data_IF_833940052460
#
_entry.id   IF_833940052460
#
_cell.length_a   1.000
_cell.length_b   1.000
_cell.length_c   1.000
_cell.angle_alpha   90.00
_cell.angle_beta   90.00
_cell.angle_gamma   90.00
#
_symmetry.space_group_name_H-M   'P 1'
#
loop_
_entity.id
_entity.type
_entity.pdbx_description
1 polymer ?
2 non-polymer ?
3 water ?
#
# COMPACT_ATOMS: atom_id res chain seq x y z
N UNK A 11 -9.99 3.17 20.52
CA UNK A 11 -8.56 3.42 20.56
C UNK A 11 -8.02 3.49 21.99
N UNK A 12 -7.10 2.57 22.28
CA UNK A 12 -6.49 2.49 23.60
C UNK A 12 -5.62 3.70 23.88
N UNK A 13 -5.85 4.38 25.01
CA UNK A 13 -4.93 5.42 25.47
C UNK A 13 -3.80 4.74 26.25
N UNK A 14 -2.56 4.95 25.81
CA UNK A 14 -1.39 4.26 26.33
C UNK A 14 -0.68 5.17 27.31
N UNK A 15 -0.26 4.60 28.46
CA UNK A 15 0.47 5.41 29.41
C UNK A 15 1.94 5.52 28.99
N UNK A 16 2.52 6.72 29.08
CA UNK A 16 3.90 6.91 28.63
C UNK A 16 4.91 6.02 29.35
N UNK A 17 4.62 5.54 30.56
CA UNK A 17 5.56 4.64 31.22
C UNK A 17 5.68 3.30 30.52
N UNK A 18 4.79 3.00 29.57
CA UNK A 18 4.78 1.70 28.90
C UNK A 18 5.52 1.72 27.57
N UNK A 19 6.02 2.87 27.14
CA UNK A 19 6.59 3.04 25.80
C UNK A 19 8.03 3.47 25.92
N UNK A 20 8.91 2.76 25.23
CA UNK A 20 10.31 3.17 25.12
C UNK A 20 10.65 3.38 23.66
N UNK A 21 11.45 4.41 23.40
CA UNK A 21 11.96 4.69 22.07
C UNK A 21 13.41 4.27 22.03
N UNK A 22 13.74 3.40 21.08
CA UNK A 22 15.08 2.86 20.96
C UNK A 22 15.86 3.48 19.81
N UNK A 23 15.24 3.63 18.64
CA UNK A 23 15.94 4.01 17.43
C UNK A 23 15.06 4.91 16.57
N UNK A 24 15.66 5.89 15.91
CA UNK A 24 14.92 6.72 14.96
C UNK A 24 14.83 5.97 13.63
N UNK A 25 13.62 5.86 13.10
CA UNK A 25 13.40 5.25 11.80
C UNK A 25 13.39 6.34 10.75
N UNK A 26 12.47 7.30 10.90
CA UNK A 26 12.31 8.39 9.96
C UNK A 26 11.90 9.67 10.66
N UNK A 31 7.20 15.83 13.35
CA UNK A 31 7.55 14.75 14.25
C UNK A 31 8.53 13.72 13.69
N UNK A 32 8.73 12.62 14.42
CA UNK A 32 9.62 11.54 14.00
C UNK A 32 8.88 10.21 14.09
N UNK A 33 9.48 9.18 13.51
CA UNK A 33 9.02 7.79 13.65
C UNK A 33 10.14 7.00 14.30
N UNK A 34 9.82 6.35 15.42
CA UNK A 34 10.79 5.57 16.17
C UNK A 34 10.44 4.09 16.11
N UNK A 35 11.46 3.25 16.15
CA UNK A 35 11.29 1.88 16.58
C UNK A 35 11.43 1.85 18.10
N UNK A 36 10.53 1.17 18.78
CA UNK A 36 10.59 1.07 20.22
C UNK A 36 9.92 -0.17 20.76
N UNK A 37 9.64 -0.19 22.06
CA UNK A 37 8.96 -1.31 22.70
C UNK A 37 7.76 -0.80 23.48
N UNK A 38 6.75 -1.62 23.56
CA UNK A 38 5.57 -1.29 24.30
C UNK A 38 5.22 -2.38 25.29
N UNK A 39 4.95 -1.99 26.52
CA UNK A 39 4.57 -2.92 27.57
C UNK A 39 3.06 -2.97 27.59
N UNK A 40 2.54 -4.16 27.44
CA UNK A 40 1.12 -4.43 27.29
C UNK A 40 0.57 -5.48 28.24
N UNK A 41 -0.73 -5.69 28.19
CA UNK A 41 -1.39 -6.69 28.99
C UNK A 41 -1.02 -6.67 30.47
N UNK A 42 -1.14 -5.51 31.09
CA UNK A 42 -0.85 -5.32 32.50
C UNK A 42 0.55 -5.72 32.92
N UNK A 43 1.50 -5.49 32.02
CA UNK A 43 2.89 -5.77 32.26
C UNK A 43 3.35 -7.17 31.88
N UNK A 44 2.44 -8.04 31.42
CA UNK A 44 2.80 -9.43 31.16
C UNK A 44 3.43 -9.64 29.78
N UNK A 45 3.29 -8.70 28.85
CA UNK A 45 3.86 -8.84 27.51
C UNK A 45 4.59 -7.57 27.09
N UNK A 46 5.48 -7.72 26.12
CA UNK A 46 6.29 -6.64 25.56
C UNK A 46 6.41 -6.88 24.07
N UNK A 47 6.02 -5.90 23.25
CA UNK A 47 6.09 -6.11 21.81
C UNK A 47 6.84 -4.97 21.14
N UNK A 48 7.57 -5.28 20.07
CA UNK A 48 8.17 -4.22 19.26
C UNK A 48 7.08 -3.38 18.60
N UNK A 49 7.33 -2.07 18.52
CA UNK A 49 6.35 -1.16 17.96
C UNK A 49 7.07 -0.09 17.15
N UNK A 50 6.30 0.54 16.26
CA UNK A 50 6.69 1.81 15.64
C UNK A 50 5.96 2.94 16.35
N UNK A 51 6.65 4.06 16.53
CA UNK A 51 6.13 5.19 17.30
C UNK A 51 6.26 6.45 16.46
N UNK A 52 5.13 7.08 16.15
CA UNK A 52 5.12 8.32 15.37
C UNK A 52 4.71 9.46 16.29
N UNK A 53 5.49 10.54 16.29
CA UNK A 53 5.24 11.64 17.21
C UNK A 53 4.79 12.88 16.46
N UNK A 54 4.15 13.78 17.21
CA UNK A 54 3.74 15.09 16.73
C UNK A 54 4.34 16.13 17.66
N UNK A 55 5.37 16.80 17.21
CA UNK A 55 6.11 17.81 17.98
C UNK A 55 5.31 19.02 18.44
N UNK A 56 5.73 19.61 19.53
CA UNK A 56 5.05 20.77 20.07
C UNK A 56 5.02 21.92 19.06
N UNK A 57 3.91 22.63 19.03
CA UNK A 57 3.68 23.67 18.05
C UNK A 57 2.73 23.27 16.95
N UNK A 58 2.33 21.99 16.92
CA UNK A 58 1.41 21.53 15.89
C UNK A 58 0.10 22.32 15.97
N UNK A 59 -0.51 22.52 14.81
CA UNK A 59 -1.74 23.28 14.69
C UNK A 59 -2.94 22.38 14.95
N UNK A 60 -4.11 23.00 15.02
CA UNK A 60 -5.34 22.24 15.19
C UNK A 60 -5.59 21.32 14.00
N UNK A 61 -5.27 21.77 12.82
CA UNK A 61 -5.41 20.93 11.64
C UNK A 61 -4.48 19.71 11.75
N UNK A 62 -3.27 19.93 12.17
CA UNK A 62 -2.32 18.83 12.30
C UNK A 62 -2.76 17.83 13.36
N UNK A 63 -3.31 18.31 14.49
CA UNK A 63 -3.81 17.40 15.51
C UNK A 63 -4.97 16.58 14.97
N UNK A 64 -5.86 17.24 14.22
CA UNK A 64 -7.04 16.55 13.68
C UNK A 64 -6.62 15.48 12.67
N UNK A 65 -5.70 15.81 11.77
CA UNK A 65 -5.21 14.80 10.84
C UNK A 65 -4.46 13.68 11.56
N UNK A 66 -3.68 14.04 12.59
CA UNK A 66 -2.83 13.08 13.27
C UNK A 66 -3.66 12.07 14.05
N UNK A 67 -4.53 12.56 14.94
CA UNK A 67 -5.39 11.65 15.68
C UNK A 67 -6.46 11.03 14.78
N UNK A 68 -6.83 11.73 13.71
CA UNK A 68 -7.79 11.16 12.77
C UNK A 68 -7.26 9.91 12.09
N UNK A 69 -5.97 9.91 11.73
CA UNK A 69 -5.40 8.69 11.15
C UNK A 69 -5.40 7.54 12.15
N UNK A 70 -5.11 7.82 13.42
CA UNK A 70 -5.19 6.75 14.42
C UNK A 70 -6.62 6.27 14.62
N UNK A 71 -7.58 7.19 14.58
CA UNK A 71 -8.98 6.79 14.74
C UNK A 71 -9.45 5.92 13.61
N UNK A 72 -8.99 6.21 12.39
CA UNK A 72 -9.32 5.40 11.23
C UNK A 72 -8.63 4.04 11.34
N UNK A 73 -7.31 4.03 11.58
CA UNK A 73 -6.59 2.77 11.79
C UNK A 73 -7.25 1.91 12.86
N UNK A 74 -7.79 2.55 13.90
CA UNK A 74 -8.35 1.82 15.02
C UNK A 74 -9.65 1.10 14.72
N UNK A 75 -10.34 1.46 13.62
CA UNK A 75 -11.58 0.79 13.21
C UNK A 75 -11.34 -0.55 12.54
N UNK A 76 -10.11 -0.85 12.14
CA UNK A 76 -9.83 -1.98 11.27
C UNK A 76 -9.20 -3.12 12.06
N UNK A 77 -9.55 -4.33 11.68
CA UNK A 77 -8.93 -5.53 12.26
C UNK A 77 -8.81 -6.52 11.12
N UNK A 78 -7.67 -6.47 10.41
CA UNK A 78 -7.47 -7.33 9.27
C UNK A 78 -5.98 -7.64 9.13
N UNK A 79 -5.70 -8.87 8.71
CA UNK A 79 -4.33 -9.35 8.58
C UNK A 79 -3.46 -8.44 7.71
N UNK A 80 -4.05 -7.81 6.69
CA UNK A 80 -3.29 -7.00 5.74
C UNK A 80 -3.54 -5.50 5.92
N UNK A 81 -3.91 -5.09 7.13
CA UNK A 81 -4.00 -3.69 7.53
C UNK A 81 -3.17 -3.52 8.78
N UNK A 82 -2.38 -2.46 8.85
CA UNK A 82 -1.47 -2.29 9.98
C UNK A 82 -2.25 -2.20 11.28
N UNK A 83 -1.76 -2.91 12.29
CA UNK A 83 -2.36 -2.95 13.62
C UNK A 83 -2.00 -1.71 14.43
N UNK A 84 -3.00 -1.01 14.93
CA UNK A 84 -2.81 0.08 15.88
C UNK A 84 -2.78 -0.47 17.29
N UNK A 85 -1.72 -0.15 18.02
CA UNK A 85 -1.66 -0.54 19.42
C UNK A 85 -2.35 0.47 20.32
N UNK A 86 -2.15 1.76 20.06
CA UNK A 86 -2.86 2.79 20.80
C UNK A 86 -2.21 4.14 20.55
N UNK A 87 -2.66 5.11 21.33
CA UNK A 87 -2.15 6.47 21.18
C UNK A 87 -1.80 7.00 22.55
N UNK A 88 -0.94 8.01 22.55
CA UNK A 88 -0.68 8.84 23.73
C UNK A 88 -1.13 10.24 23.35
N UNK A 89 -2.31 10.64 23.82
CA UNK A 89 -2.80 11.98 23.57
C UNK A 89 -2.85 12.84 24.82
N UNK A 90 -3.01 12.25 26.00
CA UNK A 90 -3.11 13.03 27.23
C UNK A 90 -1.77 13.59 27.68
N UNK A 91 -0.68 13.16 27.05
CA UNK A 91 0.66 13.65 27.37
C UNK A 91 1.33 14.08 26.08
N UNK A 92 2.30 14.98 26.19
CA UNK A 92 2.99 15.52 25.01
C UNK A 92 4.47 15.14 25.02
N UNK A 93 5.07 14.94 23.83
CA UNK A 93 4.47 14.97 22.49
C UNK A 93 3.55 13.79 22.26
N UNK A 94 2.50 14.00 21.47
CA UNK A 94 1.54 12.94 21.24
C UNK A 94 2.14 11.88 20.32
N UNK A 95 1.62 10.66 20.43
CA UNK A 95 2.20 9.51 19.78
C UNK A 95 1.11 8.61 19.24
N UNK A 96 1.37 8.03 18.09
CA UNK A 96 0.62 6.90 17.57
C UNK A 96 1.56 5.70 17.55
N UNK A 97 1.06 4.56 17.98
CA UNK A 97 1.91 3.39 18.19
C UNK A 97 1.27 2.21 17.48
N UNK A 98 2.01 1.61 16.55
CA UNK A 98 1.54 0.50 15.76
C UNK A 98 2.49 -0.66 15.93
N UNK A 99 2.09 -1.79 15.37
CA UNK A 99 3.04 -2.88 15.19
C UNK A 99 4.23 -2.40 14.37
N UNK A 100 5.39 -3.01 14.63
CA UNK A 100 6.62 -2.69 13.91
C UNK A 100 6.74 -3.62 12.72
N UNK A 101 6.90 -3.04 11.53
CA UNK A 101 7.03 -3.79 10.29
C UNK A 101 8.52 -3.76 9.90
N UNK A 102 9.19 -4.92 10.01
CA UNK A 102 10.65 -4.95 10.02
C UNK A 102 11.25 -4.52 8.69
N UNK A 103 10.57 -4.75 7.58
CA UNK A 103 11.15 -4.48 6.27
C UNK A 103 10.69 -3.17 5.66
N UNK A 104 9.98 -2.33 6.42
CA UNK A 104 9.70 -0.98 5.97
C UNK A 104 8.74 -0.92 4.79
N UNK A 105 8.81 0.19 4.06
CA UNK A 105 7.86 0.42 2.98
C UNK A 105 8.12 -0.53 1.81
N UNK A 106 7.03 -0.94 1.15
CA UNK A 106 7.12 -1.96 0.11
C UNK A 106 7.95 -1.49 -1.09
N UNK A 107 7.80 -0.22 -1.48
CA UNK A 107 8.55 0.21 -2.67
C UNK A 107 10.04 0.24 -2.39
N UNK A 108 10.43 0.75 -1.23
CA UNK A 108 11.86 0.80 -0.92
C UNK A 108 12.42 -0.60 -0.72
N UNK A 109 11.61 -1.49 -0.12
CA UNK A 109 12.03 -2.86 0.11
C UNK A 109 12.32 -3.58 -1.19
N UNK A 110 11.40 -3.48 -2.15
CA UNK A 110 11.58 -4.16 -3.43
C UNK A 110 12.80 -3.62 -4.18
N UNK A 111 13.07 -2.32 -4.07
CA UNK A 111 14.22 -1.74 -4.77
C UNK A 111 15.54 -2.20 -4.19
N UNK A 112 15.53 -2.60 -2.91
CA UNK A 112 16.64 -3.25 -2.24
C UNK A 112 16.75 -4.73 -2.56
N UNK A 113 15.70 -5.35 -3.03
CA UNK A 113 15.67 -6.79 -3.26
C UNK A 113 15.46 -7.12 -4.74
N UNK A 114 15.92 -6.23 -5.62
CA UNK A 114 15.59 -6.35 -7.03
C UNK A 114 15.93 -7.75 -7.57
N UNK A 115 14.92 -8.41 -8.13
CA UNK A 115 15.12 -9.69 -8.75
C UNK A 115 15.18 -10.87 -7.81
N UNK A 116 15.06 -10.65 -6.49
CA UNK A 116 15.34 -11.71 -5.52
C UNK A 116 14.13 -12.55 -5.16
N UNK A 117 12.92 -12.15 -5.53
CA UNK A 117 11.76 -12.94 -5.17
C UNK A 117 11.25 -13.72 -6.37
N UNK A 118 10.43 -14.73 -6.10
CA UNK A 118 9.81 -15.48 -7.17
C UNK A 118 8.54 -14.78 -7.64
N UNK A 119 8.10 -15.15 -8.85
CA UNK A 119 6.80 -14.65 -9.31
C UNK A 119 5.71 -15.00 -8.30
N UNK A 120 5.71 -16.23 -7.79
CA UNK A 120 4.68 -16.64 -6.84
C UNK A 120 4.70 -15.77 -5.58
N UNK A 121 5.89 -15.42 -5.08
CA UNK A 121 6.00 -14.56 -3.90
C UNK A 121 5.43 -13.17 -4.19
N UNK A 122 5.81 -12.58 -5.32
CA UNK A 122 5.28 -11.28 -5.70
C UNK A 122 3.76 -11.32 -5.81
N UNK A 123 3.22 -12.36 -6.45
CA UNK A 123 1.76 -12.44 -6.59
C UNK A 123 1.13 -12.60 -5.22
N UNK A 124 1.78 -13.33 -4.32
CA UNK A 124 1.30 -13.43 -2.94
C UNK A 124 1.22 -12.10 -2.23
N UNK A 125 2.23 -11.22 -2.42
CA UNK A 125 2.20 -9.91 -1.82
C UNK A 125 1.00 -9.14 -2.31
N UNK A 126 0.71 -9.24 -3.62
CA UNK A 126 -0.42 -8.53 -4.19
C UNK A 126 -1.74 -9.08 -3.69
N UNK A 127 -1.81 -10.40 -3.47
CA UNK A 127 -3.04 -10.96 -2.92
C UNK A 127 -3.31 -10.40 -1.54
N UNK A 128 -2.25 -10.27 -0.73
CA UNK A 128 -2.40 -9.66 0.59
C UNK A 128 -2.85 -8.22 0.51
N UNK A 129 -2.20 -7.41 -0.33
CA UNK A 129 -2.61 -6.02 -0.44
C UNK A 129 -4.06 -5.92 -0.87
N UNK A 130 -4.45 -6.78 -1.83
CA UNK A 130 -5.80 -6.74 -2.37
C UNK A 130 -6.82 -7.14 -1.31
N UNK A 131 -6.48 -8.10 -0.47
CA UNK A 131 -7.38 -8.48 0.62
C UNK A 131 -7.54 -7.33 1.61
N UNK A 132 -6.45 -6.65 1.94
CA UNK A 132 -6.56 -5.47 2.77
C UNK A 132 -7.44 -4.40 2.14
N UNK A 133 -7.29 -4.16 0.83
CA UNK A 133 -8.11 -3.14 0.17
C UNK A 133 -9.58 -3.55 0.08
N UNK A 134 -9.83 -4.84 -0.15
CA UNK A 134 -11.21 -5.33 -0.18
C UNK A 134 -11.89 -5.08 1.15
N UNK A 135 -11.15 -5.33 2.22
CA UNK A 135 -11.62 -5.03 3.57
C UNK A 135 -11.94 -3.54 3.72
N UNK A 136 -10.96 -2.68 3.41
CA UNK A 136 -11.18 -1.23 3.46
C UNK A 136 -12.40 -0.82 2.66
N UNK A 137 -12.50 -1.27 1.41
CA UNK A 137 -13.58 -0.82 0.54
C UNK A 137 -14.91 -1.27 1.08
N UNK A 138 -14.98 -2.51 1.59
CA UNK A 138 -16.21 -3.03 2.18
C UNK A 138 -16.60 -2.32 3.46
N UNK A 139 -15.62 -1.79 4.22
CA UNK A 139 -15.89 -0.96 5.38
C UNK A 139 -16.29 0.47 5.00
N UNK A 140 -16.43 0.72 3.69
CA UNK A 140 -16.83 2.02 3.13
C UNK A 140 -15.77 3.10 3.33
N UNK A 141 -14.50 2.71 3.26
CA UNK A 141 -13.40 3.66 3.29
C UNK A 141 -12.74 3.69 1.92
N UNK A 142 -12.51 4.90 1.39
CA UNK A 142 -11.76 5.08 0.16
C UNK A 142 -10.37 5.58 0.56
N UNK A 143 -9.33 4.93 0.04
CA UNK A 143 -7.99 5.24 0.51
C UNK A 143 -7.49 6.54 -0.13
N UNK A 144 -7.61 6.65 -1.45
CA UNK A 144 -7.29 7.82 -2.27
C UNK A 144 -5.80 7.98 -2.51
N UNK A 145 -4.93 7.29 -1.78
CA UNK A 145 -3.48 7.44 -1.94
C UNK A 145 -2.81 6.07 -1.96
N UNK A 146 -3.47 5.09 -2.58
CA UNK A 146 -2.92 3.73 -2.60
C UNK A 146 -1.72 3.67 -3.55
N UNK A 147 -0.58 3.25 -3.02
CA UNK A 147 0.71 3.22 -3.69
C UNK A 147 1.60 2.33 -2.82
N UNK A 148 2.62 1.74 -3.45
CA UNK A 148 3.49 0.85 -2.68
C UNK A 148 4.21 1.57 -1.54
N UNK A 149 4.44 2.89 -1.65
CA UNK A 149 5.08 3.62 -0.56
C UNK A 149 4.24 3.63 0.71
N UNK A 150 2.92 3.39 0.59
CA UNK A 150 2.02 3.36 1.73
C UNK A 150 1.70 1.95 2.19
N UNK A 151 2.42 0.95 1.68
CA UNK A 151 2.33 -0.44 2.12
C UNK A 151 3.60 -0.74 2.91
N UNK A 152 3.45 -1.42 4.05
CA UNK A 152 4.60 -1.84 4.84
C UNK A 152 4.73 -3.36 4.80
N UNK A 153 5.96 -3.85 5.02
CA UNK A 153 6.28 -5.27 4.89
C UNK A 153 6.93 -5.73 6.18
N UNK A 154 6.45 -6.85 6.74
CA UNK A 154 7.05 -7.38 7.94
C UNK A 154 8.08 -8.46 7.59
N UNK A 155 8.66 -9.06 8.64
CA UNK A 155 9.78 -9.98 8.44
C UNK A 155 9.35 -11.24 7.69
N UNK A 156 8.05 -11.60 7.75
CA UNK A 156 7.51 -12.74 7.03
C UNK A 156 7.00 -12.38 5.64
N UNK A 157 7.38 -11.20 5.11
CA UNK A 157 7.01 -10.74 3.77
C UNK A 157 5.51 -10.48 3.64
N UNK A 158 4.78 -10.37 4.74
CA UNK A 158 3.37 -10.01 4.69
C UNK A 158 3.27 -8.52 4.47
N UNK A 159 2.44 -8.12 3.51
CA UNK A 159 2.23 -6.72 3.14
C UNK A 159 0.94 -6.20 3.76
N UNK A 160 1.00 -4.97 4.28
CA UNK A 160 -0.15 -4.41 4.98
C UNK A 160 -0.34 -2.96 4.56
N UNK A 161 -1.59 -2.61 4.26
CA UNK A 161 -1.91 -1.20 3.99
C UNK A 161 -1.75 -0.43 5.28
N UNK A 162 -0.96 0.64 5.24
CA UNK A 162 -0.41 1.16 6.49
C UNK A 162 -0.59 2.65 6.70
N UNK A 163 -0.27 3.44 5.69
CA UNK A 163 -0.37 4.90 5.80
C UNK A 163 -1.76 5.33 5.36
N UNK A 164 -2.51 5.96 6.27
CA UNK A 164 -3.90 6.33 6.05
C UNK A 164 -4.13 7.82 6.19
N UNK A 165 -3.11 8.65 6.14
CA UNK A 165 -3.36 10.06 6.36
C UNK A 165 -3.11 11.03 5.23
N UNK A 186 -0.65 12.22 -5.40
CA UNK A 186 0.12 12.07 -6.64
C UNK A 186 -0.65 11.49 -7.81
N UNK A 187 -0.46 12.22 -8.91
CA UNK A 187 -1.21 12.04 -10.14
C UNK A 187 -1.05 10.62 -10.68
N UNK A 188 0.18 10.09 -10.73
CA UNK A 188 0.38 8.88 -11.52
C UNK A 188 -0.14 7.60 -10.85
N UNK A 189 -0.69 7.66 -9.63
CA UNK A 189 -1.45 6.53 -9.09
C UNK A 189 -2.95 6.75 -9.18
N UNK A 190 -3.39 7.89 -9.69
CA UNK A 190 -4.79 8.28 -9.53
C UNK A 190 -5.60 8.05 -10.80
N UNK A 191 -6.82 7.53 -10.63
CA UNK A 191 -7.71 7.27 -11.75
C UNK A 191 -8.07 8.58 -12.43
N UNK A 192 -8.32 8.53 -13.75
CA UNK A 192 -8.64 9.76 -14.51
C UNK A 192 -9.82 10.54 -13.95
N UNK A 193 -10.91 9.86 -13.57
CA UNK A 193 -12.07 10.59 -13.05
C UNK A 193 -11.80 11.20 -11.69
N UNK A 194 -10.88 10.62 -10.91
CA UNK A 194 -10.48 11.25 -9.66
C UNK A 194 -9.57 12.45 -9.90
N UNK A 195 -8.71 12.41 -10.91
CA UNK A 195 -7.88 13.57 -11.20
C UNK A 195 -8.75 14.76 -11.59
N UNK A 196 -9.66 14.55 -12.54
CA UNK A 196 -10.38 15.61 -13.21
C UNK A 196 -11.64 16.04 -12.47
N UNK A 197 -12.31 15.14 -11.76
CA UNK A 197 -13.57 15.49 -11.09
C UNK A 197 -13.53 15.27 -9.58
N UNK A 198 -12.37 14.88 -9.03
CA UNK A 198 -12.24 14.60 -7.60
C UNK A 198 -13.22 13.53 -7.14
N UNK A 199 -13.64 12.65 -8.06
CA UNK A 199 -14.55 11.56 -7.73
C UNK A 199 -13.73 10.35 -7.26
N UNK A 200 -13.39 10.35 -5.98
CA UNK A 200 -12.66 9.24 -5.37
C UNK A 200 -13.67 8.20 -4.89
N UNK A 201 -13.50 6.96 -5.35
CA UNK A 201 -14.34 5.85 -4.93
C UNK A 201 -13.46 4.62 -4.79
N UNK A 202 -14.06 3.50 -4.41
CA UNK A 202 -13.28 2.27 -4.42
C UNK A 202 -12.85 1.87 -5.84
N UNK A 203 -13.56 2.35 -6.86
CA UNK A 203 -13.15 2.05 -8.23
C UNK A 203 -11.92 2.85 -8.63
N UNK A 204 -11.73 4.04 -8.06
CA UNK A 204 -10.48 4.75 -8.30
C UNK A 204 -9.35 4.16 -7.46
N UNK A 205 -9.69 3.55 -6.31
CA UNK A 205 -8.66 2.78 -5.60
C UNK A 205 -8.25 1.54 -6.40
N UNK A 206 -9.18 0.92 -7.14
CA UNK A 206 -8.82 -0.24 -7.97
C UNK A 206 -7.81 0.17 -9.04
N UNK A 207 -8.00 1.35 -9.64
CA UNK A 207 -7.01 1.87 -10.60
C UNK A 207 -5.65 1.94 -9.94
N UNK A 208 -5.59 2.55 -8.74
CA UNK A 208 -4.35 2.66 -7.99
C UNK A 208 -3.76 1.29 -7.70
N UNK A 209 -4.62 0.34 -7.32
CA UNK A 209 -4.12 -1.01 -7.08
C UNK A 209 -3.46 -1.61 -8.31
N UNK A 210 -4.02 -1.36 -9.50
CA UNK A 210 -3.34 -1.77 -10.71
C UNK A 210 -1.94 -1.18 -10.83
N UNK A 211 -1.79 0.10 -10.50
CA UNK A 211 -0.45 0.70 -10.50
C UNK A 211 0.44 0.01 -9.47
N UNK A 212 -0.11 -0.29 -8.29
CA UNK A 212 0.65 -1.03 -7.27
C UNK A 212 1.08 -2.39 -7.80
N UNK A 213 0.20 -3.06 -8.55
CA UNK A 213 0.59 -4.34 -9.18
C UNK A 213 1.81 -4.16 -10.07
N UNK A 214 1.81 -3.09 -10.84
CA UNK A 214 2.96 -2.82 -11.69
C UNK A 214 4.21 -2.47 -10.87
N UNK A 215 4.04 -1.69 -9.79
CA UNK A 215 5.17 -1.41 -8.91
C UNK A 215 5.75 -2.72 -8.34
N UNK A 216 4.90 -3.62 -7.91
CA UNK A 216 5.42 -4.85 -7.31
C UNK A 216 6.15 -5.69 -8.35
N UNK A 217 5.54 -5.89 -9.52
CA UNK A 217 6.11 -6.81 -10.50
C UNK A 217 7.38 -6.25 -11.11
N UNK A 218 7.62 -4.93 -10.98
CA UNK A 218 8.85 -4.31 -11.45
C UNK A 218 9.88 -4.09 -10.36
N UNK A 219 9.61 -4.55 -9.13
CA UNK A 219 10.48 -4.31 -7.97
C UNK A 219 10.66 -2.82 -7.71
N UNK A 220 9.56 -2.07 -7.82
CA UNK A 220 9.54 -0.71 -7.37
C UNK A 220 9.94 0.31 -8.40
N UNK A 221 9.70 0.04 -9.67
CA UNK A 221 10.00 1.08 -10.66
C UNK A 221 9.05 2.26 -10.48
N UNK A 222 9.49 3.42 -10.94
CA UNK A 222 8.63 4.59 -10.91
C UNK A 222 7.60 4.47 -12.03
N UNK A 223 6.30 4.47 -11.72
CA UNK A 223 5.30 4.40 -12.79
C UNK A 223 5.54 5.51 -13.81
N UNK A 224 5.53 5.13 -15.09
CA UNK A 224 5.67 6.00 -16.25
C UNK A 224 7.06 6.61 -16.36
N UNK A 225 8.00 6.15 -15.53
CA UNK A 225 9.39 6.58 -15.60
C UNK A 225 9.54 8.11 -15.62
N UNK A 226 10.23 8.63 -16.64
CA UNK A 226 10.57 10.06 -16.64
C UNK A 226 9.39 10.97 -16.96
N UNK A 227 8.23 10.43 -17.32
CA UNK A 227 7.13 11.29 -17.74
C UNK A 227 6.77 12.26 -16.61
N UNK A 228 6.49 13.52 -16.97
CA UNK A 228 5.96 14.44 -15.99
C UNK A 228 4.49 14.11 -15.74
N UNK A 229 3.94 14.75 -14.70
CA UNK A 229 2.51 14.57 -14.41
C UNK A 229 1.64 14.91 -15.62
N UNK A 230 1.94 16.02 -16.29
CA UNK A 230 1.12 16.37 -17.46
C UNK A 230 1.29 15.36 -18.57
N UNK A 231 2.50 14.81 -18.73
CA UNK A 231 2.72 13.79 -19.76
C UNK A 231 2.01 12.49 -19.40
N UNK A 232 1.90 12.20 -18.11
CA UNK A 232 1.16 11.01 -17.68
C UNK A 232 -0.31 11.16 -18.02
N UNK A 233 -0.89 12.32 -17.69
CA UNK A 233 -2.29 12.60 -18.04
C UNK A 233 -2.49 12.52 -19.55
N UNK A 234 -1.54 13.06 -20.33
CA UNK A 234 -1.65 13.00 -21.77
C UNK A 234 -1.72 11.56 -22.27
N UNK A 235 -0.83 10.71 -21.77
CA UNK A 235 -0.77 9.35 -22.29
C UNK A 235 -1.99 8.55 -21.89
N UNK A 236 -2.37 8.63 -20.61
CA UNK A 236 -3.53 7.87 -20.11
C UNK A 236 -4.78 8.25 -20.89
N UNK A 237 -4.98 9.56 -21.07
CA UNK A 237 -6.20 9.99 -21.73
C UNK A 237 -6.20 9.67 -23.22
N UNK A 238 -5.01 9.41 -23.80
CA UNK A 238 -4.90 8.88 -25.16
C UNK A 238 -5.03 7.38 -25.21
N UNK A 239 -5.16 6.71 -24.08
CA UNK A 239 -5.30 5.27 -24.07
C UNK A 239 -4.04 4.48 -23.81
N UNK A 240 -2.89 5.16 -23.71
CA UNK A 240 -1.64 4.48 -23.35
C UNK A 240 -1.76 3.91 -21.94
N UNK A 241 -1.14 2.74 -21.74
CA UNK A 241 -1.05 2.14 -20.43
C UNK A 241 0.36 1.64 -20.24
N UNK A 242 0.75 1.47 -18.97
CA UNK A 242 2.09 0.99 -18.65
C UNK A 242 2.36 -0.35 -19.32
N UNK A 243 3.54 -0.54 -19.90
CA UNK A 243 3.84 -1.80 -20.56
C UNK A 243 4.07 -2.90 -19.55
N UNK A 244 4.12 -4.12 -20.00
CA UNK A 244 4.32 -5.23 -19.13
C UNK A 244 5.66 -5.24 -18.45
N UNK A 245 5.65 -5.50 -17.15
CA UNK A 245 6.94 -5.76 -16.49
C UNK A 245 7.63 -6.98 -17.09
N UNK A 246 8.95 -7.06 -16.88
CA UNK A 246 9.71 -8.26 -17.20
C UNK A 246 9.24 -9.41 -16.33
N UNK A 247 9.26 -10.63 -16.91
CA UNK A 247 8.89 -11.86 -16.18
C UNK A 247 7.51 -11.76 -15.53
N UNK A 248 6.57 -11.18 -16.24
CA UNK A 248 5.25 -10.98 -15.63
C UNK A 248 4.25 -11.99 -16.20
N UNK A 249 3.55 -12.75 -15.36
CA UNK A 249 2.53 -13.67 -15.87
C UNK A 249 1.53 -12.91 -16.71
N UNK A 250 1.12 -13.52 -17.83
CA UNK A 250 0.10 -12.90 -18.70
C UNK A 250 -1.17 -12.57 -17.92
N UNK A 251 -1.61 -13.49 -17.05
CA UNK A 251 -2.84 -13.22 -16.31
C UNK A 251 -2.71 -12.01 -15.37
N UNK A 252 -1.51 -11.79 -14.83
CA UNK A 252 -1.29 -10.65 -13.93
C UNK A 252 -1.32 -9.34 -14.72
N UNK A 253 -0.68 -9.31 -15.90
CA UNK A 253 -0.72 -8.10 -16.72
C UNK A 253 -2.15 -7.82 -17.21
N UNK A 254 -2.86 -8.87 -17.62
CA UNK A 254 -4.26 -8.69 -17.99
C UNK A 254 -5.06 -8.10 -16.84
N UNK A 255 -4.80 -8.55 -15.61
CA UNK A 255 -5.56 -8.04 -14.48
C UNK A 255 -5.23 -6.58 -14.21
N UNK A 256 -3.94 -6.22 -14.25
CA UNK A 256 -3.67 -4.80 -14.02
C UNK A 256 -4.24 -3.94 -15.15
N UNK A 257 -4.24 -4.42 -16.39
CA UNK A 257 -4.83 -3.66 -17.49
C UNK A 257 -6.32 -3.44 -17.27
N UNK A 258 -7.02 -4.44 -16.74
CA UNK A 258 -8.43 -4.25 -16.42
C UNK A 258 -8.66 -3.23 -15.31
N UNK A 259 -7.75 -3.15 -14.33
CA UNK A 259 -7.87 -2.10 -13.32
C UNK A 259 -7.78 -0.72 -13.92
N UNK A 260 -7.15 -0.58 -15.09
CA UNK A 260 -6.97 0.71 -15.74
C UNK A 260 -7.98 0.94 -16.86
N UNK A 261 -9.14 0.29 -16.82
CA UNK A 261 -10.22 0.67 -17.73
C UNK A 261 -10.59 2.15 -17.52
N UNK A 262 -10.76 2.89 -18.62
CA UNK A 262 -11.15 4.30 -18.51
C UNK A 262 -12.49 4.46 -17.80
N UNK A 263 -13.49 3.67 -18.22
CA UNK A 263 -14.81 3.65 -17.58
C UNK A 263 -14.73 2.93 -16.25
N UNK A 264 -15.01 3.61 -15.14
CA UNK A 264 -14.78 2.99 -13.84
C UNK A 264 -15.67 1.76 -13.67
N UNK A 265 -16.86 1.76 -14.28
CA UNK A 265 -17.78 0.63 -14.14
C UNK A 265 -17.23 -0.65 -14.74
N UNK A 266 -16.27 -0.57 -15.67
CA UNK A 266 -15.70 -1.78 -16.25
C UNK A 266 -14.53 -2.35 -15.44
N UNK A 267 -14.08 -1.65 -14.40
CA UNK A 267 -12.96 -2.14 -13.61
C UNK A 267 -13.40 -3.29 -12.72
N UNK A 268 -12.49 -4.22 -12.40
CA UNK A 268 -12.82 -5.25 -11.41
C UNK A 268 -13.13 -4.62 -10.06
N UNK A 269 -14.01 -5.28 -9.28
CA UNK A 269 -14.10 -4.96 -7.87
C UNK A 269 -12.94 -5.60 -7.12
N UNK A 270 -12.64 -5.09 -5.92
CA UNK A 270 -11.59 -5.75 -5.13
C UNK A 270 -11.90 -7.21 -4.88
N UNK A 271 -13.18 -7.57 -4.72
CA UNK A 271 -13.53 -8.98 -4.57
C UNK A 271 -13.08 -9.81 -5.79
N UNK A 272 -13.28 -9.28 -7.00
CA UNK A 272 -12.82 -9.97 -8.20
C UNK A 272 -11.32 -10.14 -8.18
N UNK A 273 -10.60 -9.08 -7.80
CA UNK A 273 -9.13 -9.13 -7.78
C UNK A 273 -8.64 -10.21 -6.82
N UNK A 274 -9.15 -10.21 -5.59
CA UNK A 274 -8.70 -11.22 -4.63
C UNK A 274 -8.99 -12.62 -5.17
N UNK A 275 -10.19 -12.82 -5.73
CA UNK A 275 -10.60 -14.13 -6.22
C UNK A 275 -9.69 -14.61 -7.35
N UNK A 276 -9.40 -13.72 -8.31
CA UNK A 276 -8.52 -14.08 -9.43
C UNK A 276 -7.14 -14.44 -8.92
N UNK A 277 -6.56 -13.58 -8.07
CA UNK A 277 -5.22 -13.86 -7.54
C UNK A 277 -5.21 -15.17 -6.78
N UNK A 278 -6.26 -15.44 -5.98
CA UNK A 278 -6.34 -16.71 -5.29
C UNK A 278 -6.32 -17.89 -6.24
N UNK A 279 -7.11 -17.80 -7.32
CA UNK A 279 -7.19 -18.91 -8.28
C UNK A 279 -5.85 -19.14 -8.96
N UNK A 280 -5.14 -18.06 -9.30
CA UNK A 280 -3.82 -18.20 -9.90
C UNK A 280 -2.83 -18.87 -8.93
N UNK A 281 -2.85 -18.47 -7.66
CA UNK A 281 -1.88 -19.02 -6.71
C UNK A 281 -2.15 -20.49 -6.47
N UNK A 282 -3.42 -20.91 -6.50
CA UNK A 282 -3.80 -22.29 -6.27
C UNK A 282 -3.52 -23.18 -7.47
N UNK A 283 -3.43 -22.62 -8.67
CA UNK A 283 -3.08 -23.36 -9.90
C UNK A 283 -1.85 -22.70 -10.49
N UNK A 284 -0.70 -22.81 -9.81
CA UNK A 284 0.42 -21.90 -10.10
C UNK A 284 1.07 -22.12 -11.46
N UNK A 285 0.84 -23.24 -12.15
CA UNK A 285 1.31 -23.34 -13.53
C UNK A 285 0.62 -22.31 -14.42
N UNK A 286 -0.51 -21.77 -13.98
CA UNK A 286 -1.18 -20.69 -14.71
C UNK A 286 -0.33 -19.44 -14.78
N UNK A 287 0.62 -19.28 -13.88
CA UNK A 287 1.50 -18.12 -13.84
C UNK A 287 2.74 -18.29 -14.72
N UNK A 288 2.92 -19.47 -15.32
CA UNK A 288 4.06 -19.70 -16.19
C UNK A 288 3.86 -19.14 -17.59
N UNK A 289 2.63 -18.84 -17.98
CA UNK A 289 2.39 -18.18 -19.27
C UNK A 289 2.67 -16.69 -19.07
N UNK A 290 3.75 -16.18 -19.68
CA UNK A 290 4.19 -14.80 -19.49
C UNK A 290 3.64 -13.91 -20.59
N UNK A 291 3.29 -12.68 -20.22
CA UNK A 291 3.12 -11.64 -21.23
C UNK A 291 4.46 -11.34 -21.86
N UNK A 292 4.42 -11.10 -23.18
CA UNK A 292 5.63 -10.71 -23.88
C UNK A 292 6.18 -9.42 -23.30
N UNK A 293 7.46 -9.43 -22.94
CA UNK A 293 8.11 -8.22 -22.50
C UNK A 293 8.61 -7.45 -23.72
N UNK A 294 8.11 -6.24 -23.90
CA UNK A 294 8.36 -5.49 -25.13
C UNK A 294 9.80 -5.02 -25.19
N UNK A 295 10.61 -5.51 -26.12
CA UNK A 295 12.03 -5.11 -26.14
C UNK A 295 12.18 -3.65 -26.54
N UNK A 296 12.39 -2.76 -25.54
CA UNK A 296 12.55 -1.34 -25.80
C UNK A 296 13.89 -1.02 -26.47
N UNK A 297 14.80 -1.98 -26.52
CA UNK A 297 16.19 -1.76 -26.87
C UNK A 297 16.63 -2.83 -27.87
N UNK A 298 17.34 -2.40 -28.90
CA UNK A 298 17.74 -3.29 -29.99
C UNK A 298 19.17 -3.76 -29.70
N UNK A 299 19.33 -5.06 -29.42
CA UNK A 299 20.64 -5.66 -29.16
C UNK A 299 20.73 -6.93 -30.01
N UNK A 300 21.59 -6.91 -31.03
CA UNK A 300 21.76 -8.05 -31.93
C UNK A 300 23.20 -8.58 -31.80
#
# INVERSE_FOLDING_TARGET
>A
GDPNQAVLKFTTEIHPSCVTRQKVIGAGEFGEVYKGMLKTSSGKKEVPVAIKTLKAGYTEKQRVDFLGEAGIMGQFSHHNIIRLEGVISKYKPMMIITEYMENGALDKFLREKDGEFSVLQLVGMLRGIAAGMKYLANMNYVHRDLAARNILVNSNLVCKVSDFGLSRVLEDDPEATYTTSGGKIPIRWTAPEAISYRKFTSASDVWSFGIVMWEVMTYGERPYWELSNHEVMKAINDGFRLPTPMDCPSAIYQLMMQCWQQERARRPKFADIVSILDKLIRAPDSLKTLADFDPRVSIRLPSTSG
#
